data_IF_948451464062
#
_entry.id   IF_948451464062
#
_cell.length_a   1.000
_cell.length_b   1.000
_cell.length_c   1.000
_cell.angle_alpha   90.00
_cell.angle_beta   90.00
_cell.angle_gamma   90.00
#
_symmetry.space_group_name_H-M   'P 1'
#
loop_
_entity.id
_entity.type
_entity.pdbx_description
1 polymer ?
#
# COMPACT_ATOMS: atom_id res chain seq x y z
N UNK A 1 14.33 14.65 16.19
CA UNK A 1 13.35 14.12 16.72
C UNK A 1 13.24 12.64 16.14
N UNK A 2 12.93 11.80 16.72
CA UNK A 2 13.18 10.27 16.81
C UNK A 2 12.21 10.11 16.68
N UNK A 3 11.59 8.96 15.24
CA UNK A 3 10.44 8.49 15.30
C UNK A 3 10.17 7.29 16.21
N UNK A 4 8.99 7.19 16.62
CA UNK A 4 8.58 5.75 17.59
C UNK A 4 8.02 4.91 16.79
N UNK A 5 7.35 5.29 16.16
CA UNK A 5 6.17 4.78 14.93
C UNK A 5 6.21 4.55 13.65
N UNK A 6 6.68 3.15 12.93
CA UNK A 6 6.31 3.63 11.66
C UNK A 6 5.01 3.05 11.00
N UNK A 7 3.92 3.73 10.00
CA UNK A 7 3.70 3.41 9.22
C UNK A 7 3.55 3.03 7.51
N UNK A 8 3.56 1.95 7.43
CA UNK A 8 3.84 1.12 6.08
C UNK A 8 2.62 1.09 4.94
N UNK A 9 2.90 1.77 4.00
CA UNK A 9 1.77 1.20 2.95
C UNK A 9 2.24 -0.69 1.99
N UNK A 10 1.87 -1.16 1.56
CA UNK A 10 2.16 -2.33 1.48
C UNK A 10 2.41 -2.45 -0.17
N UNK A 11 1.52 -2.39 -1.06
CA UNK A 11 1.76 -2.42 -2.40
C UNK A 11 2.21 -1.45 -3.06
N UNK A 12 3.86 -1.69 -3.18
CA UNK A 12 4.65 -1.02 -3.99
C UNK A 12 5.77 -0.11 -2.68
N UNK A 13 5.16 -0.62 -1.50
CA UNK A 13 5.94 -0.46 -0.59
C UNK A 13 6.92 -1.17 0.08
N UNK A 14 5.89 -2.18 0.53
CA UNK A 14 6.58 -3.61 1.53
C UNK A 14 6.94 -4.74 0.07
N UNK A 15 5.67 -4.99 -0.82
CA UNK A 15 5.60 -5.83 -1.42
C UNK A 15 6.01 -5.21 -2.79
N UNK A 16 6.24 -6.20 -4.08
CA UNK A 16 5.64 -5.57 -5.65
C UNK A 16 4.66 -6.61 -5.94
N UNK A 17 3.36 -6.59 -5.52
CA UNK A 17 2.26 -6.87 -6.34
C UNK A 17 1.57 -6.98 -7.11
N UNK A 18 2.10 -6.53 -8.10
CA UNK A 18 2.19 -6.27 -9.46
C UNK A 18 1.83 -7.53 -10.10
N UNK A 19 2.78 -8.61 -10.09
CA UNK A 19 2.67 -9.74 -11.03
C UNK A 19 1.21 -10.33 -10.45
N UNK A 20 1.40 -10.20 -9.30
CA UNK A 20 -0.54 -11.14 -8.74
C UNK A 20 -1.63 -10.68 -9.20
N UNK A 21 -1.42 -9.23 -8.84
CA UNK A 21 -2.71 -8.50 -9.23
C UNK A 21 -2.93 -8.69 -10.99
N UNK A 22 -1.74 -8.32 -11.31
CA UNK A 22 -1.72 -8.18 -12.86
C UNK A 22 -2.73 -10.00 -13.61
N UNK A 23 -1.99 -10.74 -13.10
CA UNK A 23 -2.28 -11.98 -12.87
C UNK A 23 -3.91 -12.05 -12.93
N UNK A 24 -4.84 -11.73 -11.83
CA UNK A 24 -6.13 -11.80 -11.32
C UNK A 24 -6.80 -10.89 -12.08
N UNK A 25 -6.49 -9.68 -12.77
CA UNK A 25 -7.29 -8.85 -13.59
C UNK A 25 -6.91 -9.43 -14.92
N UNK A 26 -6.07 -10.29 -15.34
CA UNK A 26 -6.25 -10.48 -16.74
C UNK A 26 -6.70 -11.79 -17.35
N UNK A 27 -6.69 -12.65 -16.05
CA UNK A 27 -7.31 -13.95 -15.86
C UNK A 27 -9.07 -13.38 -15.51
N UNK A 28 -9.60 -12.72 -14.93
CA UNK A 28 -10.78 -12.50 -14.63
C UNK A 28 -11.44 -11.69 -16.02
N UNK A 29 -10.84 -10.81 -17.26
CA UNK A 29 -11.18 -10.47 -18.32
C UNK A 29 -11.24 -11.09 -19.26
N UNK A 30 -10.14 -12.45 -19.36
CA UNK A 30 -10.42 -13.37 -20.20
C UNK A 30 -11.40 -14.42 -19.86
N UNK A 31 -12.23 -14.32 -18.75
CA UNK A 31 -12.84 -15.41 -18.46
C UNK A 31 -14.65 -14.64 -18.70
N UNK A 32 -14.24 -13.65 -18.61
CA UNK A 32 -15.71 -13.19 -18.91
C UNK A 32 -16.07 -12.43 -20.40
N UNK A 33 -14.94 -12.93 -21.35
CA UNK A 33 -14.83 -12.81 -22.55
C UNK A 33 -14.33 -11.17 -22.99
N UNK A 34 -14.01 -10.53 -22.35
CA UNK A 34 -13.71 -8.98 -21.99
C UNK A 34 -12.36 -8.64 -23.09
N UNK A 35 -12.39 -7.69 -23.72
CA UNK A 35 -11.22 -7.12 -24.14
C UNK A 35 -10.18 -7.33 -23.65
N UNK A 36 -8.86 -7.58 -24.18
CA UNK A 36 -7.42 -7.44 -23.81
C UNK A 36 -6.87 -7.80 -22.88
N UNK A 37 -5.44 -8.14 -22.63
CA UNK A 37 -4.10 -8.22 -21.68
C UNK A 37 -3.50 -6.85 -21.65
N UNK A 38 -3.42 -6.76 -20.01
CA UNK A 38 -3.17 -5.53 -19.10
C UNK A 38 -1.46 -5.54 -18.94
N UNK A 39 -0.99 -4.56 -19.68
CA UNK A 39 1.07 -4.72 -18.98
C UNK A 39 0.81 -4.54 -17.37
N UNK A 40 2.05 -4.53 -17.31
CA UNK A 40 2.51 -4.29 -15.53
C UNK A 40 2.66 -3.10 -15.82
N UNK A 41 3.11 -2.25 -16.82
CA UNK A 41 2.98 -0.38 -16.99
C UNK A 41 1.60 0.06 -16.71
N UNK A 42 0.66 -0.44 -17.45
CA UNK A 42 -0.65 -0.16 -17.14
C UNK A 42 -1.20 -0.65 -15.55
N UNK A 43 -1.02 -2.29 -15.13
CA UNK A 43 -1.36 -2.28 -13.96
C UNK A 43 -0.81 -1.17 -12.98
N UNK A 44 0.14 -0.54 -13.05
CA UNK A 44 1.14 -0.17 -11.98
C UNK A 44 -0.14 1.18 -12.08
N UNK A 45 -0.27 1.95 -13.18
CA UNK A 45 -1.48 3.22 -13.34
C UNK A 45 -2.88 2.90 -12.34
N UNK A 46 -3.18 1.80 -12.42
CA UNK A 46 -4.36 1.26 -11.71
C UNK A 46 -4.62 1.02 -9.71
N UNK A 47 -3.31 1.10 -9.33
CA UNK A 47 -2.77 1.26 -8.09
C UNK A 47 -3.16 2.38 -7.62
N UNK A 48 -3.19 1.92 -6.10
CA UNK A 48 -3.33 2.98 -5.04
C UNK A 48 -4.04 3.36 -4.59
N UNK A 49 -5.62 3.55 -5.32
CA UNK A 49 -6.98 4.00 -5.03
C UNK A 49 -8.06 3.20 -4.66
N UNK A 50 -7.42 1.33 -4.11
CA UNK A 50 -8.34 0.67 -3.87
C UNK A 50 -8.60 -0.50 -4.98
N UNK A 51 -8.85 -1.49 -4.71
CA UNK A 51 -9.49 -2.18 -5.92
C UNK A 51 -10.53 -1.63 -6.72
N UNK A 52 -11.60 -0.85 -5.87
CA UNK A 52 -13.37 -0.38 -7.11
C UNK A 52 -11.84 0.27 -8.32
N UNK A 53 -11.70 1.37 -7.89
CA UNK A 53 -10.94 2.54 -8.54
C UNK A 53 -10.08 1.53 -9.58
N UNK A 54 -9.55 0.32 -9.08
CA UNK A 54 -8.46 -0.33 -10.19
C UNK A 54 -9.12 -0.65 -11.37
N UNK A 55 -10.22 -1.59 -10.88
CA UNK A 55 -11.69 -2.14 -11.73
C UNK A 55 -12.22 -0.95 -12.69
N UNK A 56 -12.38 -0.23 -12.42
CA UNK A 56 -12.76 1.36 -13.10
C UNK A 56 -11.82 2.29 -13.68
N UNK A 57 -10.76 2.13 -13.91
CA UNK A 57 -9.12 2.59 -14.80
C UNK A 57 -9.08 1.15 -15.55
N UNK A 58 -9.22 -0.40 -15.31
CA UNK A 58 -9.22 -1.05 -15.92
C UNK A 58 -10.51 -0.93 -17.17
N UNK A 59 -11.62 -0.76 -17.02
CA UNK A 59 -12.87 -0.65 -17.85
C UNK A 59 -12.62 0.52 -18.34
N UNK A 60 -11.68 1.29 -17.93
CA UNK A 60 -11.86 2.76 -18.83
C UNK A 60 -10.71 2.27 -19.95
N UNK A 61 -9.76 1.75 -19.42
CA UNK A 61 -8.31 1.64 -20.45
C UNK A 61 -9.22 1.03 -21.80
N UNK A 62 -10.09 0.02 -21.50
CA UNK A 62 -10.51 -0.42 -22.37
C UNK A 62 -11.95 -0.33 -23.38
N UNK A 63 -12.49 0.88 -22.90
CA UNK A 63 -13.32 1.29 -23.43
C UNK A 63 -14.59 0.69 -22.96
N UNK A 64 -15.03 0.00 -21.91
CA UNK A 64 -15.63 -0.71 -21.42
C UNK A 64 -16.70 -0.06 -20.77
N UNK A 65 -18.18 -0.13 -20.80
CA UNK A 65 -18.97 0.43 -19.99
C UNK A 65 -19.00 0.14 -18.55
N UNK A 66 -19.01 0.97 -17.66
CA UNK A 66 -19.11 0.59 -16.06
C UNK A 66 -19.90 0.13 -15.25
N UNK A 67 -21.09 0.76 -16.12
CA UNK A 67 -22.49 0.34 -15.40
C UNK A 67 -23.11 -1.67 -15.89
N UNK A 68 -22.58 -1.43 -16.66
CA UNK A 68 -22.51 -2.98 -17.40
C UNK A 68 -21.58 -4.19 -17.00
N UNK A 69 -20.44 -3.50 -16.45
CA UNK A 69 -19.46 -4.72 -15.74
C UNK A 69 -18.80 -4.66 -15.15
N UNK A 70 -18.87 -3.49 -14.62
CA UNK A 70 -18.15 -3.61 -13.05
C UNK A 70 -18.39 -4.71 -11.79
N UNK A 71 -19.76 -4.37 -11.52
CA UNK A 71 -20.24 -5.78 -10.65
C UNK A 71 -19.53 -6.83 -11.09
N UNK A 72 -19.95 -7.75 -12.26
CA UNK A 72 -19.48 -8.74 -12.81
C UNK A 72 -17.73 -8.64 -12.50
N UNK A 73 -16.82 -7.56 -13.23
CA UNK A 73 -15.61 -8.00 -13.03
C UNK A 73 -15.27 -7.80 -11.47
N UNK A 74 -16.05 -6.92 -10.67
CA UNK A 74 -15.75 -7.06 -9.28
C UNK A 74 -16.14 -8.31 -8.17
N UNK A 75 -17.26 -9.01 -9.18
CA UNK A 75 -17.35 -10.47 -8.24
C UNK A 75 -16.43 -11.55 -8.39
N UNK A 76 -15.96 -11.57 -9.66
CA UNK A 76 -14.91 -12.65 -10.38
C UNK A 76 -13.61 -12.25 -9.60
N UNK A 77 -13.00 -11.02 -10.23
CA UNK A 77 -11.73 -10.99 -9.23
C UNK A 77 -11.77 -10.54 -7.85
N UNK A 78 -12.44 -10.23 -7.07
CA UNK A 78 -12.85 -10.76 -5.81
C UNK A 78 -12.05 -11.83 -5.30
N UNK A 79 -12.78 -13.28 -6.07
CA UNK A 79 -12.61 -14.44 -5.87
C UNK A 79 -11.15 -14.47 -5.93
N UNK A 80 -10.67 -14.27 -7.14
CA UNK A 80 -8.86 -14.68 -7.20
C UNK A 80 -8.22 -13.67 -6.23
N UNK A 81 -8.81 -12.72 -5.81
CA UNK A 81 -7.83 -11.69 -4.80
C UNK A 81 -8.02 -12.28 -3.74
N UNK A 82 -8.33 -13.79 -3.12
CA UNK A 82 -7.94 -14.45 -2.15
C UNK A 82 -7.94 -15.35 -2.21
N UNK A 83 -7.81 -16.45 -3.88
CA UNK A 83 -7.31 -17.86 -4.38
C UNK A 83 -5.95 -17.24 -4.83
N UNK A 84 -5.08 -15.89 -5.05
CA UNK A 84 -4.07 -15.82 -6.11
C UNK A 84 -3.45 -14.28 -5.31
N UNK A 85 -3.31 -13.91 -3.88
CA UNK A 85 -2.68 -12.74 -3.54
C UNK A 85 -1.34 -12.69 -3.28
N UNK A 86 -0.78 -13.70 -2.99
CA UNK A 86 1.02 -14.57 -2.73
C UNK A 86 1.73 -15.16 -3.73
N UNK A 87 1.29 -15.66 -4.53
CA UNK A 87 1.67 -16.64 -5.33
C UNK A 87 3.35 -16.18 -6.71
N UNK A 88 3.12 -15.29 -6.72
CA UNK A 88 3.85 -14.07 -7.61
C UNK A 88 4.62 -12.69 -6.84
N UNK A 89 4.15 -12.42 -6.06
CA UNK A 89 4.42 -11.45 -5.04
C UNK A 89 5.60 -11.51 -4.24
N UNK A 90 6.54 -10.93 -4.05
CA UNK A 90 7.87 -10.43 -4.06
C UNK A 90 8.18 -9.44 -2.69
N UNK A 91 8.97 -9.66 -2.05
CA UNK A 91 9.13 -8.55 -0.73
C UNK A 91 10.63 -7.83 -1.71
N UNK A 92 10.40 -6.18 -1.75
CA UNK A 92 10.79 -5.61 -1.91
C UNK A 92 12.44 -5.54 -1.34
N UNK A 93 13.34 -5.36 -2.29
CA UNK A 93 14.78 -5.41 -2.06
C UNK A 93 15.10 -4.34 -0.57
N UNK A 94 15.98 -4.95 0.59
CA UNK A 94 16.16 -4.08 2.03
C UNK A 94 14.92 -3.99 2.68
N UNK A 95 14.01 -4.76 2.34
CA UNK A 95 13.07 -4.20 3.26
C UNK A 95 12.70 -5.67 4.55
N UNK A 96 13.26 -6.23 4.36
CA UNK A 96 13.23 -7.62 5.68
C UNK A 96 14.73 -6.90 6.83
N UNK A 97 15.60 -6.30 6.20
CA UNK A 97 16.61 -5.89 6.90
C UNK A 97 16.39 -4.60 7.70
N UNK A 98 15.61 -3.85 6.75
CA UNK A 98 14.93 -2.29 7.61
C UNK A 98 14.17 -2.63 8.50
N UNK A 99 12.81 -3.95 8.20
CA UNK A 99 12.19 -4.16 9.47
C UNK A 99 13.01 -4.61 10.87
N UNK A 100 13.69 -5.91 10.49
CA UNK A 100 14.57 -5.87 11.33
C UNK A 100 15.11 -5.16 12.30
N UNK A 101 15.75 -4.33 11.84
CA UNK A 101 16.35 -3.09 12.31
C UNK A 101 15.70 -2.05 13.33
N UNK A 102 14.60 -2.04 12.42
CA UNK A 102 13.58 -1.15 13.67
C UNK A 102 12.75 -1.28 14.65
N UNK A 103 13.04 -3.08 14.69
CA UNK A 103 11.94 -3.89 15.85
C UNK A 103 13.31 -3.93 16.76
N UNK A 104 14.58 -4.03 16.42
CA UNK A 104 15.65 -4.10 17.55
C UNK A 104 15.46 -2.94 18.11
N UNK A 105 15.37 -2.13 17.37
CA UNK A 105 15.56 -0.43 18.23
C UNK A 105 14.05 -0.10 18.74
N UNK A 106 13.48 -0.75 19.17
CA UNK A 106 11.88 -0.65 19.91
C UNK A 106 10.96 0.06 19.60
N UNK A 107 11.32 0.12 17.46
CA UNK A 107 10.12 1.02 17.17
C UNK A 107 8.71 0.19 16.68
N UNK A 108 7.74 0.31 16.83
CA UNK A 108 6.29 -0.61 16.68
C UNK A 108 6.30 0.21 15.25
N UNK A 109 5.65 -1.15 14.32
CA UNK A 109 5.50 -1.34 13.37
C UNK A 109 4.15 -1.33 12.29
N UNK A 110 3.89 -0.85 11.83
CA UNK A 110 1.76 -0.98 11.69
C UNK A 110 1.84 -0.87 10.12
N UNK A 111 1.15 -1.23 9.30
CA UNK A 111 0.64 -1.51 7.93
C UNK A 111 -0.70 -0.93 7.64
N UNK A 112 -1.31 0.24 6.49
CA UNK A 112 -1.94 0.84 6.24
C UNK A 112 -2.37 0.76 5.03
N UNK A 113 -3.30 0.33 4.41
CA UNK A 113 -2.94 -0.14 2.95
C UNK A 113 -4.58 -0.24 2.50
N UNK A 114 -5.09 0.26 1.05
CA UNK A 114 -6.00 0.24 0.34
C UNK A 114 -6.62 -0.92 -0.21
N UNK A 115 -5.54 -1.73 -0.27
CA UNK A 115 -6.31 -3.50 -0.14
C UNK A 115 -7.31 -4.31 0.47
N UNK A 116 -8.08 -4.54 0.30
CA UNK A 116 -8.95 -5.27 1.39
C UNK A 116 -8.92 -5.94 2.16
N UNK A 117 -8.89 -5.83 3.37
CA UNK A 117 -8.58 -5.93 4.93
C UNK A 117 -7.94 -7.36 5.39
N UNK A 118 -9.26 -8.17 4.67
CA UNK A 118 -8.78 -9.46 5.32
C UNK A 118 -7.73 -10.22 4.14
N UNK A 119 -7.47 -9.88 2.90
CA UNK A 119 -6.33 -10.31 1.74
C UNK A 119 -5.15 -9.61 2.74
N UNK A 120 -5.35 -8.05 3.25
CA UNK A 120 -3.80 -7.06 3.44
C UNK A 120 -3.25 -8.19 4.66
N UNK A 121 -4.40 -8.82 5.31
CA UNK A 121 -3.76 -9.44 6.94
C UNK A 121 -3.58 -10.57 6.27
N UNK A 122 -3.96 -11.43 5.55
CA UNK A 122 -3.31 -12.83 5.28
C UNK A 122 -1.91 -12.45 4.13
N UNK A 123 -2.01 -11.78 3.73
CA UNK A 123 -0.12 -11.08 2.69
C UNK A 123 0.19 -11.31 3.80
N UNK A 124 0.38 -10.31 4.55
CA UNK A 124 1.40 -9.82 5.46
C UNK A 124 1.46 -10.71 6.10
N UNK A 125 0.69 -11.77 7.07
CA UNK A 125 1.12 -12.82 7.65
C UNK A 125 2.33 -14.03 6.79
N UNK A 126 1.43 -14.02 5.70
CA UNK A 126 2.39 -15.06 4.78
C UNK A 126 3.86 -14.43 4.90
N UNK A 127 3.71 -13.55 4.16
CA UNK A 127 5.37 -12.70 4.13
C UNK A 127 6.03 -12.64 5.34
N UNK A 128 5.69 -11.46 6.76
CA UNK A 128 6.03 -11.16 7.87
C UNK A 128 5.77 -11.78 8.68
N UNK A 129 5.13 -12.76 8.81
CA UNK A 129 4.65 -13.88 10.29
C UNK A 129 3.66 -12.67 10.82
N UNK A 130 3.70 -13.34 12.39
CA UNK A 130 2.28 -12.59 13.03
C UNK A 130 2.74 -11.24 14.00
N UNK A 131 4.17 -11.11 14.13
CA UNK A 131 4.91 -10.37 15.17
C UNK A 131 5.31 -9.44 14.68
N UNK A 132 5.25 -9.16 13.16
CA UNK A 132 6.45 -7.52 13.06
C UNK A 132 5.19 -6.66 13.43
N UNK A 133 4.48 -6.38 12.75
CA UNK A 133 3.59 -5.59 12.82
C UNK A 133 2.28 -5.41 13.99
N UNK A 134 2.41 -4.51 14.52
CA UNK A 134 1.30 -4.31 15.91
C UNK A 134 0.33 -4.30 15.18
N UNK A 135 -0.01 -3.83 13.92
CA UNK A 135 -1.20 -3.78 13.90
C UNK A 135 -1.37 -3.85 12.15
N UNK A 136 -2.35 -4.13 11.41
CA UNK A 136 -2.93 -4.21 10.26
C UNK A 136 -4.10 -3.95 9.77
N UNK A 137 -4.11 -2.44 9.07
CA UNK A 137 -5.23 -2.18 8.44
C UNK A 137 -5.33 -1.93 6.81
N UNK A 138 -6.67 -2.59 6.24
CA UNK A 138 -6.83 -2.71 5.24
C UNK A 138 -8.47 -1.88 4.51
N UNK A 139 -8.60 -2.05 3.60
CA UNK A 139 -9.96 -1.55 3.21
C UNK A 139 -10.97 -2.34 3.44
N UNK A 140 -12.21 -2.01 4.83
CA UNK A 140 -13.01 -2.79 4.84
C UNK A 140 -14.72 -2.65 4.33
N UNK A 141 -14.55 -2.14 3.32
CA UNK A 141 -15.49 -1.69 2.62
C UNK A 141 -16.45 -1.01 3.04
N UNK A 142 -16.30 -0.13 4.25
CA UNK A 142 -17.31 1.28 4.62
C UNK A 142 -17.18 2.12 3.90
N UNK A 143 -15.90 2.60 3.33
CA UNK A 143 -16.14 3.97 2.36
C UNK A 143 -14.84 4.53 2.98
N UNK A 144 -13.91 4.35 4.02
CA UNK A 144 -12.86 4.81 4.57
C UNK A 144 -11.85 3.81 4.38
N UNK A 145 -11.06 4.57 3.06
CA UNK A 145 -9.82 4.17 2.60
C UNK A 145 -8.95 5.22 2.84
N UNK A 146 -7.58 5.21 2.54
CA UNK A 146 -6.74 6.38 1.89
C UNK A 146 -6.95 6.76 1.17
N UNK A 147 -7.08 8.17 1.11
CA UNK A 147 -6.38 9.75 1.55
C UNK A 147 -7.29 9.89 3.06
N UNK A 148 -8.31 9.76 3.39
CA UNK A 148 -9.36 9.66 4.32
C UNK A 148 -8.36 10.16 5.74
N UNK A 149 -8.53 11.27 6.42
CA UNK A 149 -7.96 10.98 7.26
C UNK A 149 -8.49 10.09 8.71
N UNK A 150 -9.77 9.44 8.46
CA UNK A 150 -10.53 8.49 9.30
C UNK A 150 -9.48 7.38 9.21
N UNK A 151 -9.02 6.69 8.39
CA UNK A 151 -8.69 6.22 7.58
C UNK A 151 -6.97 5.70 8.75
N UNK A 152 -6.15 6.33 8.62
CA UNK A 152 -4.84 6.40 9.25
C UNK A 152 -5.04 6.71 11.39
N UNK A 153 -6.42 7.40 11.34
CA UNK A 153 -6.29 8.14 12.61
C UNK A 153 -7.20 6.96 13.37
N UNK A 154 -7.98 5.88 12.53
CA UNK A 154 -8.30 4.63 13.51
C UNK A 154 -6.91 3.42 13.79
N UNK A 155 -5.73 4.10 13.85
CA UNK A 155 -4.17 3.83 14.01
C UNK A 155 -3.76 4.59 15.16
N UNK A 156 -3.85 5.93 14.77
CA UNK A 156 -2.84 6.64 15.55
C UNK A 156 -3.51 7.36 16.58
N UNK A 157 -5.15 6.72 16.84
CA UNK A 157 -5.85 7.18 18.44
C UNK A 157 -5.02 6.13 19.04
N UNK A 158 -4.75 5.18 18.91
CA UNK A 158 -4.40 4.20 19.95
C UNK A 158 -3.06 4.15 20.26
N UNK A 159 -2.17 5.18 19.60
CA UNK A 159 -0.79 5.73 19.90
C UNK A 159 -0.85 6.84 21.07
N UNK A 160 -0.19 6.74 22.41
CA UNK A 160 -0.26 7.59 23.16
C UNK A 160 0.84 8.84 23.05
N UNK A 161 2.14 8.32 21.99
CA UNK A 161 2.93 9.22 21.92
C UNK A 161 2.62 10.34 20.77
N UNK A 162 3.34 11.42 20.93
CA UNK A 162 2.56 12.84 19.96
C UNK A 162 2.96 12.71 18.52
N UNK A 163 2.06 12.67 17.75
CA UNK A 163 1.94 12.68 16.25
C UNK A 163 3.64 12.95 14.98
N UNK A 164 4.22 13.65 15.80
CA UNK A 164 5.29 14.03 15.18
C UNK A 164 6.72 12.71 15.44
N UNK A 165 5.96 11.96 16.27
CA UNK A 165 7.14 10.36 16.67
C UNK A 165 6.81 9.58 15.87
N UNK A 166 5.28 9.75 14.84
CA UNK A 166 4.84 8.89 13.87
C UNK A 166 5.61 9.41 12.20
N UNK A 167 6.16 8.56 11.51
CA UNK A 167 6.62 8.40 10.46
C UNK A 167 5.29 7.51 9.52
N UNK A 168 4.82 7.90 8.14
CA UNK A 168 4.19 7.28 7.24
C UNK A 168 5.44 7.08 6.10
N UNK A 169 5.46 5.65 5.75
CA UNK A 169 6.10 5.34 4.47
C UNK A 169 5.18 4.80 2.88
N UNK A 170 5.12 5.33 2.47
CA UNK A 170 4.63 4.72 0.72
C UNK A 170 5.40 4.77 -0.15
N UNK A 171 5.00 4.89 -1.32
CA UNK A 171 5.33 5.04 -2.50
C UNK A 171 4.65 5.69 -4.00
N UNK A 172 3.11 6.37 -3.27
CA UNK A 172 2.61 6.99 -3.94
C UNK A 172 1.30 8.32 -3.47
N UNK A 173 1.49 9.45 -4.55
CA UNK A 173 0.46 10.43 -4.06
C UNK A 173 -0.47 10.76 -2.89
N UNK A 174 -1.35 9.34 -2.99
CA UNK A 174 -2.18 8.94 -1.83
C UNK A 174 -1.85 8.66 -0.83
N UNK A 175 -0.41 7.99 -0.61
CA UNK A 175 0.55 7.98 0.90
C UNK A 175 0.65 9.13 1.45
N UNK A 176 0.95 9.96 0.56
CA UNK A 176 1.15 11.69 1.25
C UNK A 176 0.41 12.57 1.47
N UNK A 177 -1.05 12.35 0.25
CA UNK A 177 -1.74 12.96 1.04
C UNK A 177 -2.42 12.20 2.05
N UNK A 178 -2.21 10.95 2.87
CA UNK A 178 -2.79 10.64 3.89
C UNK A 178 -1.69 10.70 5.20
N UNK A 179 -0.73 10.90 4.59
CA UNK A 179 0.15 11.16 6.11
C UNK A 179 -0.07 12.64 6.31
N UNK A 180 -0.45 13.56 5.30
CA UNK A 180 -0.48 14.88 5.08
C UNK A 180 -1.82 15.49 6.32
N UNK A 181 -3.50 14.66 5.91
CA UNK A 181 -4.50 14.86 6.46
C UNK A 181 -4.42 14.18 8.01
N UNK A 182 -3.86 13.36 8.50
CA UNK A 182 -3.25 12.56 9.61
C UNK A 182 -2.53 13.92 9.95
N UNK A 183 -1.60 14.43 9.67
CA UNK A 183 -0.63 15.42 10.52
C UNK A 183 0.53 14.58 10.71
N UNK A 184 0.77 13.62 9.95
CA UNK A 184 2.35 13.08 10.23
C UNK A 184 3.57 13.27 9.44
N UNK A 185 3.74 12.57 9.00
CA UNK A 185 5.50 12.87 7.91
C UNK A 185 5.39 12.16 7.81
N UNK A 186 6.03 12.32 6.18
CA UNK A 186 5.87 11.40 4.98
C UNK A 186 7.23 10.80 4.60
N UNK A 187 7.67 9.62 4.09
CA UNK A 187 8.67 8.92 3.49
C UNK A 187 8.10 8.30 2.15
N UNK A 188 8.91 9.10 1.23
CA UNK A 188 8.34 7.94 -0.03
C UNK A 188 9.51 7.40 -0.62
N UNK A 189 9.25 5.61 -0.83
CA UNK A 189 10.15 5.11 -1.07
C UNK A 189 10.38 5.01 -3.01
N UNK A 190 12.12 4.63 -3.37
CA UNK A 190 11.96 5.31 -4.77
C UNK A 190 11.92 4.07 -5.73
N UNK A 191 11.35 2.76 -4.94
CA UNK A 191 10.71 1.71 -5.81
C UNK A 191 9.47 1.26 -6.59
N UNK A 192 8.75 2.64 -5.59
CA UNK A 192 7.10 2.04 -5.55
C UNK A 192 6.59 2.35 -7.18
N UNK A 193 5.27 2.28 -7.41
CA UNK A 193 4.25 2.53 -8.55
C UNK A 193 3.99 3.93 -8.77
N UNK A 194 4.23 4.96 -8.23
CA UNK A 194 3.85 5.87 -8.50
C UNK A 194 4.82 6.88 -8.40
N UNK A 195 5.48 6.89 -9.82
CA UNK A 195 6.72 7.87 -10.04
C UNK A 195 6.24 9.50 -9.68
N UNK A 196 5.05 9.92 -9.93
CA UNK A 196 4.55 11.00 -10.01
C UNK A 196 4.96 12.10 -8.55
N UNK A 197 4.56 11.23 -7.59
CA UNK A 197 5.02 11.52 -6.06
C UNK A 197 6.12 12.03 -5.78
N UNK A 198 7.14 11.70 -6.63
CA UNK A 198 8.39 12.47 -7.02
C UNK A 198 8.74 13.16 -7.19
N UNK A 199 7.57 14.17 -7.78
CA UNK A 199 7.94 15.30 -7.89
C UNK A 199 7.19 16.79 -7.24
N UNK A 200 6.44 15.71 -6.30
CA UNK A 200 5.75 17.01 -5.32
C UNK A 200 6.97 17.73 -4.36
N UNK A 201 6.72 19.22 -4.73
CA UNK A 201 7.68 20.28 -3.36
C UNK A 201 7.07 20.71 -2.69
N UNK A 202 6.43 19.87 -1.89
CA UNK A 202 5.63 20.24 -0.65
C UNK A 202 6.48 20.38 0.89
N UNK A 203 6.28 20.55 1.45
CA UNK A 203 6.95 20.37 2.98
C UNK A 203 6.13 19.23 3.88
N UNK A 204 6.62 18.41 4.77
CA UNK A 204 6.07 17.34 5.03
C UNK A 204 6.76 15.95 4.56
N UNK A 205 7.60 16.02 3.17
CA UNK A 205 7.72 14.67 2.24
C UNK A 205 8.83 14.62 2.60
N UNK A 206 9.83 13.41 2.50
CA UNK A 206 11.17 12.60 2.75
C UNK A 206 11.61 11.78 1.89
N UNK A 207 12.18 12.09 0.37
CA UNK A 207 12.22 10.79 -0.48
C UNK A 207 13.47 10.01 -0.18
N UNK A 208 13.43 9.07 0.14
CA UNK A 208 14.32 7.90 0.38
C UNK A 208 15.27 7.51 -1.20
N UNK A 209 16.49 7.78 -1.34
CA UNK A 209 17.22 6.57 -2.04
C UNK A 209 17.37 4.91 -2.45
N UNK A 210 16.79 4.70 -0.65
CA UNK A 210 16.73 3.33 -0.97
C UNK A 210 15.72 2.93 0.18
N UNK A 211 15.18 2.49 0.76
CA UNK A 211 14.00 1.79 2.18
C UNK A 211 14.93 1.87 3.20
N UNK A 212 16.26 0.97 3.44
CA UNK A 212 17.06 1.44 4.05
C UNK A 212 17.78 3.10 5.19
N UNK A 213 17.46 4.18 4.42
CA UNK A 213 17.37 5.17 4.38
C UNK A 213 16.92 5.74 5.43
N UNK A 214 15.54 5.44 5.92
CA UNK A 214 14.80 5.21 6.84
C UNK A 214 15.57 4.66 8.38
N UNK A 215 16.66 4.36 7.89
CA UNK A 215 17.58 3.99 9.25
C UNK A 215 18.35 5.52 9.84
N UNK A 216 18.39 6.55 9.09
CA UNK A 216 18.72 7.81 9.18
C UNK A 216 18.01 8.60 9.82
N UNK A 217 16.52 8.37 9.70
CA UNK A 217 15.27 9.13 9.93
C UNK A 217 15.19 8.71 12.08
N UNK A 218 16.00 7.57 12.06
CA UNK A 218 16.22 6.39 13.57
C UNK A 218 16.65 7.15 14.75
N UNK A 219 16.70 8.48 15.17
CA UNK A 219 17.86 9.00 15.77
C UNK A 219 18.38 8.05 16.87
N UNK A 220 19.67 8.28 16.58
CA UNK A 220 20.71 7.50 17.61
C UNK A 220 20.07 7.52 19.19
N UNK A 221 19.84 7.01 19.59
CA UNK A 221 19.53 6.94 21.36
C UNK A 221 21.12 6.44 21.81
N UNK A 222 22.09 7.85 22.24
CA UNK A 222 23.18 7.16 22.72
C UNK A 222 22.88 7.38 23.97
#
# INVERSE_FOLDING_TARGET
>A
MSYKHIIFDLDGTLLDTIPDLLYNLNRTFSELGLPGKFSEAEMATFLGSGKDEQIRRALTARHLNHDKYFAKVNALLSVYYVQNNHNHTQIFKGVPETLDYLKKRGIELYVATNKPDHVAKEVVKHFFGDDIFARVRGDKGDGIIKPNPKFLNAITKNISDPLDTILFVGDSNVDYLSAKNAGVMCAIVPHGYDHKVLTIKEKGIIFLKKVSDIHDLIAVNN
#
